data_IF_566328400064
#
_entry.id   IF_566328400064
#
_cell.length_a   1.000
_cell.length_b   1.000
_cell.length_c   1.000
_cell.angle_alpha   90.00
_cell.angle_beta   90.00
_cell.angle_gamma   90.00
#
_symmetry.space_group_name_H-M   'P 1'
#
loop_
_entity.id
_entity.type
_entity.pdbx_description
1 polymer ?
#
# COMPACT_ATOMS: atom_id res chain seq x y z
N UNK A 1 -1.13 -28.25 -25.44
CA UNK A 1 -1.88 -29.38 -25.64
C UNK A 1 -2.15 -30.74 -25.85
N UNK A 2 -2.14 -30.90 -26.99
CA UNK A 2 -1.69 -32.30 -27.71
C UNK A 2 -0.27 -32.55 -27.08
N UNK A 3 0.74 -31.79 -27.48
CA UNK A 3 2.53 -31.93 -27.37
C UNK A 3 2.50 -32.17 -25.89
N UNK A 4 2.41 -31.89 -24.79
CA UNK A 4 2.53 -31.92 -23.32
C UNK A 4 1.13 -33.30 -22.93
N UNK A 5 0.10 -33.93 -23.43
CA UNK A 5 0.03 -34.94 -23.38
C UNK A 5 0.45 -36.08 -23.70
N UNK A 6 1.37 -36.27 -25.08
CA UNK A 6 2.22 -36.87 -25.51
C UNK A 6 2.62 -38.28 -25.28
N UNK A 7 3.10 -37.62 -23.92
CA UNK A 7 4.12 -38.81 -23.21
C UNK A 7 2.83 -39.51 -21.90
N UNK A 8 1.82 -39.19 -21.84
CA UNK A 8 0.83 -40.15 -21.39
C UNK A 8 0.34 -41.67 -22.55
N UNK A 9 1.04 -42.35 -22.48
CA UNK A 9 0.58 -43.61 -23.42
C UNK A 9 -0.94 -44.29 -23.73
N UNK A 10 -1.59 -43.37 -22.48
CA UNK A 10 -3.15 -43.82 -23.02
C UNK A 10 -3.97 -42.57 -24.21
N UNK A 11 -2.96 -41.64 -23.91
CA UNK A 11 -3.82 -39.90 -24.64
C UNK A 11 -3.92 -40.91 -26.01
N UNK A 12 -5.54 -40.26 -26.14
CA UNK A 12 -5.92 -40.43 -27.65
C UNK A 12 -5.85 -39.03 -28.46
N UNK A 13 -6.31 -38.03 -27.96
CA UNK A 13 -6.72 -36.34 -28.19
C UNK A 13 -7.47 -35.35 -27.75
N UNK A 14 -7.14 -34.66 -28.34
CA UNK A 14 -7.76 -33.19 -27.70
C UNK A 14 -8.67 -32.62 -28.49
N UNK A 15 -9.89 -32.32 -28.38
CA UNK A 15 -10.87 -31.79 -29.05
C UNK A 15 -11.43 -30.54 -28.49
N UNK A 16 -11.07 -29.37 -29.58
CA UNK A 16 -11.51 -27.62 -28.88
C UNK A 16 -12.90 -27.54 -29.05
N UNK A 17 -13.35 -27.22 -27.96
CA UNK A 17 -15.16 -27.24 -28.32
C UNK A 17 -15.73 -25.70 -28.69
N UNK A 18 -14.20 -24.63 -28.15
CA UNK A 18 -14.59 -23.41 -28.70
C UNK A 18 -13.78 -22.87 -27.89
N UNK A 19 -13.12 -21.21 -28.26
CA UNK A 19 -13.12 -20.37 -27.47
C UNK A 19 -14.42 -19.62 -26.67
N UNK A 20 -14.02 -18.34 -25.63
CA UNK A 20 -14.37 -17.49 -24.49
C UNK A 20 -14.49 -16.20 -25.37
N UNK A 21 -15.69 -15.48 -25.53
CA UNK A 21 -15.27 -13.64 -25.88
C UNK A 21 -13.95 -13.19 -24.77
N UNK A 22 -13.15 -12.53 -25.10
CA UNK A 22 -12.20 -12.02 -24.10
C UNK A 22 -11.07 -12.88 -24.13
N UNK A 23 -10.01 -12.30 -22.86
CA UNK A 23 -8.95 -13.56 -23.02
C UNK A 23 -9.08 -14.49 -23.36
N UNK A 24 -8.18 -15.56 -24.16
CA UNK A 24 -8.32 -16.49 -25.34
C UNK A 24 -8.14 -17.83 -24.12
N UNK A 25 -9.28 -18.39 -23.90
CA UNK A 25 -9.61 -19.11 -22.75
C UNK A 25 -10.58 -20.01 -23.52
N UNK A 26 -9.42 -21.14 -24.14
CA UNK A 26 -10.01 -22.33 -24.86
C UNK A 26 -10.30 -23.67 -24.23
N UNK A 27 -11.67 -23.86 -24.06
CA UNK A 27 -12.76 -24.86 -23.81
C UNK A 27 -12.48 -26.31 -24.53
N UNK A 28 -11.83 -27.74 -24.09
CA UNK A 28 -11.88 -28.80 -24.71
C UNK A 28 -11.89 -30.00 -23.65
N UNK A 29 -12.04 -30.94 -25.10
CA UNK A 29 -12.11 -32.42 -24.29
C UNK A 29 -10.78 -32.98 -24.02
N UNK A 30 -10.33 -34.08 -23.43
CA UNK A 30 -8.88 -34.72 -23.35
C UNK A 30 -9.52 -36.38 -23.85
N UNK A 31 -9.23 -36.78 -24.23
CA UNK A 31 -9.66 -38.61 -24.53
C UNK A 31 -8.88 -39.32 -24.27
N UNK A 32 -8.84 -40.16 -23.19
CA UNK A 32 -7.59 -41.23 -22.93
C UNK A 32 -8.56 -42.69 -23.23
N UNK A 33 -7.27 -43.55 -23.71
CA UNK A 33 -7.97 -44.99 -23.69
C UNK A 33 -8.06 -45.48 -22.36
N UNK A 34 -8.45 -46.43 -21.76
CA UNK A 34 -8.28 -47.08 -20.40
C UNK A 34 -7.00 -48.03 -20.20
N UNK A 35 -6.22 -47.77 -19.53
CA UNK A 35 -6.68 -47.23 -18.01
C UNK A 35 -6.71 -45.65 -18.40
N UNK A 36 -7.69 -44.74 -17.97
CA UNK A 36 -7.48 -43.25 -18.27
C UNK A 36 -6.61 -42.47 -16.77
N UNK A 37 -5.98 -41.41 -16.90
CA UNK A 37 -5.15 -40.96 -15.91
C UNK A 37 -6.23 -39.93 -14.66
N UNK A 38 -5.47 -39.65 -13.72
CA UNK A 38 -6.38 -38.56 -13.33
C UNK A 38 -6.57 -37.11 -13.57
N UNK A 39 -7.74 -36.38 -13.09
CA UNK A 39 -7.77 -34.98 -13.92
C UNK A 39 -6.25 -34.16 -13.45
N UNK A 40 -6.03 -34.69 -11.95
CA UNK A 40 -4.90 -34.00 -11.37
C UNK A 40 -3.33 -34.60 -11.98
N UNK A 41 -3.36 -35.84 -12.73
CA UNK A 41 -2.33 -36.06 -13.30
C UNK A 41 -2.12 -35.56 -14.17
N UNK A 42 -3.22 -34.98 -14.88
CA UNK A 42 -3.26 -34.33 -16.56
C UNK A 42 -3.20 -32.98 -16.56
N UNK A 43 -3.30 -32.38 -15.01
CA UNK A 43 -3.16 -31.21 -14.89
C UNK A 43 -1.57 -30.85 -14.27
N UNK A 44 -1.18 -31.41 -13.99
CA UNK A 44 0.49 -31.77 -13.19
C UNK A 44 1.52 -31.78 -14.79
N UNK A 45 0.79 -32.73 -15.53
CA UNK A 45 1.57 -32.73 -16.90
C UNK A 45 1.33 -32.11 -17.70
N UNK A 46 0.22 -31.06 -17.92
CA UNK A 46 0.27 -29.57 -18.32
C UNK A 46 0.82 -28.62 -18.05
N UNK A 47 1.02 -28.32 -16.70
CA UNK A 47 1.71 -27.56 -16.06
C UNK A 47 3.51 -27.78 -16.25
N UNK A 48 3.59 -29.25 -16.00
CA UNK A 48 5.43 -29.10 -15.71
C UNK A 48 5.91 -29.30 -17.35
N UNK A 49 4.73 -28.91 -18.14
CA UNK A 49 5.10 -28.64 -19.85
C UNK A 49 5.60 -27.11 -20.20
N UNK A 50 4.41 -25.80 -19.02
CA UNK A 50 4.78 -25.02 -19.14
C UNK A 50 6.44 -24.40 -19.51
N UNK A 51 7.41 -24.16 -20.12
CA UNK A 51 8.60 -23.89 -20.04
C UNK A 51 9.15 -22.26 -19.16
N UNK A 52 10.16 -21.87 -19.10
CA UNK A 52 10.47 -20.93 -17.87
C UNK A 52 9.74 -19.56 -19.11
N UNK A 53 9.27 -19.63 -19.98
CA UNK A 53 9.51 -18.36 -21.13
C UNK A 53 7.68 -18.46 -21.12
N UNK A 54 6.66 -18.97 -20.29
CA UNK A 54 5.64 -19.46 -19.97
C UNK A 54 5.14 -19.80 -21.49
N UNK A 55 6.07 -20.45 -21.81
CA UNK A 55 5.29 -21.14 -23.45
C UNK A 55 5.24 -22.76 -23.21
N UNK A 56 3.81 -22.84 -23.73
CA UNK A 56 3.36 -24.19 -23.48
C UNK A 56 3.66 -25.42 -24.15
N UNK A 57 4.22 -26.09 -23.91
CA UNK A 57 5.18 -27.62 -24.58
C UNK A 57 5.87 -27.17 -25.95
N UNK A 58 6.58 -26.26 -25.47
CA UNK A 58 7.68 -25.52 -26.48
C UNK A 58 6.93 -24.80 -27.66
N UNK A 59 5.46 -24.37 -27.45
CA UNK A 59 4.90 -23.63 -28.29
C UNK A 59 5.11 -22.25 -28.61
N UNK A 60 4.78 -21.21 -28.95
CA UNK A 60 4.86 -19.63 -28.66
C UNK A 60 3.56 -19.28 -28.04
N UNK A 61 2.58 -20.15 -27.54
CA UNK A 61 1.57 -19.90 -27.45
C UNK A 61 1.49 -19.74 -25.60
N UNK A 62 1.58 -18.28 -24.68
CA UNK A 62 1.85 -18.01 -23.66
C UNK A 62 0.64 -18.42 -23.18
N UNK A 63 0.75 -19.07 -21.92
CA UNK A 63 -0.41 -19.51 -20.90
C UNK A 63 0.43 -19.29 -19.35
N UNK A 64 -0.65 -19.06 -18.19
CA UNK A 64 -0.52 -18.79 -16.90
C UNK A 64 -0.54 -20.06 -16.49
N UNK A 65 0.04 -20.36 -15.97
CA UNK A 65 -0.01 -22.26 -15.27
C UNK A 65 -1.07 -22.53 -14.51
N UNK A 66 -1.56 -21.17 -13.71
CA UNK A 66 -2.58 -21.33 -12.44
C UNK A 66 -4.38 -20.91 -12.84
N UNK A 67 -3.46 -20.68 -14.18
CA UNK A 67 -4.83 -20.63 -15.64
C UNK A 67 -5.60 -22.00 -15.94
N UNK A 68 -4.71 -23.10 -15.48
CA UNK A 68 -5.36 -24.74 -16.04
C UNK A 68 -6.70 -24.94 -15.23
N UNK A 69 -7.67 -25.26 -15.90
CA UNK A 69 -8.64 -26.05 -14.93
C UNK A 69 -8.91 -27.38 -16.07
N UNK A 70 -8.85 -28.98 -14.76
CA UNK A 70 -9.39 -29.63 -15.90
C UNK A 70 -10.25 -30.93 -14.99
N UNK A 71 -11.42 -30.64 -15.23
CA UNK A 71 -12.57 -31.50 -14.62
C UNK A 71 -12.71 -30.19 -13.49
N UNK A 72 -13.03 -31.15 -12.31
CA UNK A 72 -12.76 -29.85 -10.98
C UNK A 72 -11.25 -29.65 -10.46
N UNK A 73 -10.59 -29.67 -11.29
CA UNK A 73 -9.34 -29.94 -10.87
C UNK A 73 -8.86 -28.36 -11.19
N UNK A 74 -8.25 -27.80 -10.30
CA UNK A 74 -7.39 -26.15 -10.60
C UNK A 74 -6.12 -26.55 -9.52
N UNK A 75 -5.16 -25.65 -10.65
CA UNK A 75 -4.09 -24.71 -8.98
C UNK A 75 -4.41 -24.09 -8.42
N UNK A 76 -4.53 -24.36 -7.12
CA UNK A 76 -4.27 -23.17 -6.13
C UNK A 76 -3.64 -21.83 -6.41
N UNK A 77 -3.98 -21.23 -6.76
CA UNK A 77 -2.77 -19.60 -6.88
C UNK A 77 -2.55 -19.58 -5.71
N UNK A 78 -1.13 -19.09 -5.62
CA UNK A 78 -0.98 -18.02 -4.37
C UNK A 78 -1.74 -16.92 -3.80
N UNK A 79 -1.92 -17.41 -2.90
CA UNK A 79 -2.36 -15.52 -2.02
C UNK A 79 -1.46 -14.24 -2.51
N UNK A 80 -2.09 -14.00 -2.32
CA UNK A 80 -1.66 -12.12 -2.72
C UNK A 80 -0.37 -11.58 -1.77
N UNK A 81 0.78 -11.77 -2.10
CA UNK A 81 1.29 -11.46 -0.78
C UNK A 81 0.54 -10.34 -0.12
N UNK A 82 0.59 -9.97 1.04
CA UNK A 82 0.50 -8.55 2.18
C UNK A 82 0.84 -8.11 1.63
N UNK A 83 0.54 -7.19 0.33
CA UNK A 83 0.98 -5.51 0.44
C UNK A 83 1.49 -4.55 1.63
N UNK A 84 2.64 -3.81 1.08
CA UNK A 84 2.46 -2.89 2.30
C UNK A 84 1.67 -2.53 2.59
N UNK A 85 0.96 -1.92 3.71
CA UNK A 85 -0.38 -1.35 3.73
C UNK A 85 -0.40 0.06 2.98
N UNK A 86 -1.95 -0.04 2.49
CA UNK A 86 -2.04 1.38 1.79
C UNK A 86 -2.11 2.08 1.96
N UNK A 87 -2.16 2.49 3.79
CA UNK A 87 -1.99 3.61 4.32
C UNK A 87 -1.12 4.08 5.08
N UNK A 88 0.50 3.17 4.84
CA UNK A 88 1.73 3.09 5.53
C UNK A 88 2.47 4.25 4.64
N UNK A 89 2.44 4.44 3.66
CA UNK A 89 2.50 5.69 2.62
C UNK A 89 1.95 6.88 3.54
N UNK A 90 0.91 6.74 3.45
CA UNK A 90 0.12 8.26 4.10
C UNK A 90 0.70 8.60 5.69
N UNK A 91 0.59 7.57 6.30
CA UNK A 91 1.08 8.12 7.50
C UNK A 91 3.04 7.82 7.57
N UNK A 92 3.64 7.56 7.41
CA UNK A 92 5.04 7.95 6.73
C UNK A 92 5.12 9.26 6.39
N UNK A 93 4.61 9.84 5.40
CA UNK A 93 4.10 11.58 4.92
C UNK A 93 3.44 12.26 6.09
N UNK A 94 2.88 12.06 6.71
CA UNK A 94 2.15 12.65 7.69
C UNK A 94 2.89 12.89 9.18
N UNK A 95 3.68 11.78 9.41
CA UNK A 95 4.94 11.72 10.44
C UNK A 95 5.99 12.79 10.45
N UNK A 96 6.90 12.96 9.02
CA UNK A 96 7.71 13.42 8.63
C UNK A 96 7.17 14.66 8.46
N UNK A 97 5.81 15.81 8.20
CA UNK A 97 5.16 16.70 8.11
C UNK A 97 5.16 17.03 9.38
N UNK A 98 4.74 15.89 10.38
CA UNK A 98 4.90 16.58 11.59
C UNK A 98 6.56 16.81 12.11
N UNK A 99 7.33 16.16 12.11
CA UNK A 99 8.19 15.56 12.72
C UNK A 99 9.07 17.00 12.42
N UNK A 100 9.15 17.98 11.11
CA UNK A 100 9.69 18.75 10.34
C UNK A 100 8.96 20.35 10.84
N UNK A 101 7.29 20.55 11.20
CA UNK A 101 6.33 21.54 11.49
C UNK A 101 6.81 21.38 12.74
N UNK A 102 6.49 20.77 13.41
CA UNK A 102 6.71 20.80 15.26
C UNK A 102 7.99 21.42 15.84
N UNK A 103 9.23 21.39 15.13
CA UNK A 103 10.44 22.25 15.67
C UNK A 103 10.39 23.54 15.24
N UNK A 104 10.40 23.78 13.56
CA UNK A 104 9.80 24.87 13.08
C UNK A 104 8.76 25.85 14.28
N UNK A 105 7.94 25.85 14.41
CA UNK A 105 6.92 26.06 15.22
C UNK A 105 7.44 26.52 16.67
N UNK A 106 7.85 25.30 17.40
CA UNK A 106 8.06 25.23 18.49
C UNK A 106 9.60 26.63 18.59
N UNK A 107 10.52 26.49 17.75
CA UNK A 107 11.46 27.59 17.70
C UNK A 107 10.66 29.14 16.97
N UNK A 108 9.54 29.06 16.32
CA UNK A 108 9.38 30.70 16.10
C UNK A 108 8.56 30.49 17.62
N UNK A 109 8.11 30.41 18.07
CA UNK A 109 6.88 30.64 19.59
C UNK A 109 8.02 30.95 20.36
N UNK A 110 9.60 29.99 20.66
CA UNK A 110 10.25 30.56 21.71
C UNK A 110 11.08 32.05 20.95
N UNK A 111 11.25 32.05 19.93
CA UNK A 111 11.68 33.45 19.54
C UNK A 111 10.99 34.62 19.67
N UNK A 112 9.32 34.48 19.62
CA UNK A 112 8.42 35.52 19.74
C UNK A 112 8.07 35.77 21.19
N UNK A 113 7.99 34.79 22.07
CA UNK A 113 8.00 35.09 23.44
C UNK A 113 9.17 35.08 24.00
N UNK A 114 10.38 35.18 23.20
CA UNK A 114 11.67 35.92 24.17
C UNK A 114 11.28 36.98 23.48
N UNK A 115 11.29 37.76 22.34
CA UNK A 115 11.02 38.94 21.65
C UNK A 115 9.76 39.76 23.07
N UNK A 116 8.98 38.93 23.24
CA UNK A 116 7.75 39.37 24.32
C UNK A 116 8.04 40.11 25.47
N UNK A 117 8.95 38.60 25.85
CA UNK A 117 9.66 38.94 26.94
C UNK A 117 10.95 39.87 27.07
N UNK A 118 11.52 40.81 26.60
CA UNK A 118 12.37 41.84 26.61
C UNK A 118 11.49 42.87 26.42
N UNK A 119 10.86 43.31 25.26
CA UNK A 119 9.51 43.97 25.45
C UNK A 119 8.52 44.39 27.20
N UNK A 120 8.36 43.01 27.25
CA UNK A 120 8.23 43.22 28.38
C UNK A 120 9.25 44.06 30.04
N UNK A 121 10.30 43.52 30.07
CA UNK A 121 10.98 44.21 30.33
C UNK A 121 11.40 45.35 30.19
N UNK A 122 11.60 45.80 29.19
CA UNK A 122 11.33 47.33 28.92
C UNK A 122 10.37 47.93 29.42
N UNK A 123 9.15 47.49 29.69
CA UNK A 123 8.31 48.12 29.66
C UNK A 123 7.98 48.43 31.09
N UNK A 124 8.45 47.57 31.70
CA UNK A 124 8.78 47.32 33.17
C UNK A 124 9.59 48.45 33.94
N UNK A 125 10.90 48.63 32.99
CA UNK A 125 12.53 49.61 33.73
C UNK A 125 11.71 50.30 33.56
N UNK A 126 10.70 51.07 31.95
CA UNK A 126 10.26 52.33 31.83
C UNK A 126 9.49 52.64 32.96
N UNK A 127 8.53 51.92 33.83
CA UNK A 127 7.93 52.42 34.90
C UNK A 127 7.83 52.66 36.35
N UNK A 128 9.56 52.51 36.78
CA UNK A 128 9.71 53.31 37.74
C UNK A 128 10.78 54.40 37.20
N UNK A 129 10.59 55.66 37.41
CA UNK A 129 10.51 56.49 38.61
C UNK A 129 9.29 57.22 38.87
N UNK A 130 9.33 58.19 39.76
CA UNK A 130 7.97 59.14 39.80
C UNK A 130 6.94 59.34 40.79
N UNK A 131 6.67 58.13 41.50
CA UNK A 131 5.66 58.55 42.99
C UNK A 131 6.76 59.27 43.86
N UNK A 132 6.69 60.34 43.44
CA UNK A 132 6.57 61.82 44.68
C UNK A 132 5.95 62.22 44.58
N UNK A 133 5.57 62.57 46.11
CA UNK A 133 4.94 63.61 46.62
C UNK A 133 3.45 64.26 45.74
N UNK A 134 2.44 64.07 46.11
CA UNK A 134 0.88 65.09 45.71
C UNK A 134 0.05 64.80 47.13
N UNK A 135 0.48 64.76 48.53
CA UNK A 135 -0.80 64.68 49.29
C UNK A 135 -0.11 66.07 50.23
N UNK A 136 -0.08 67.34 50.11
CA UNK A 136 -0.17 68.11 50.98
C UNK A 136 -0.60 69.17 50.11
N UNK A 137 -1.51 70.09 51.30
CA UNK A 137 -1.97 71.46 50.93
C UNK A 137 -3.59 71.08 49.84
N UNK A 138 -4.42 71.98 50.04
CA UNK A 138 -4.68 72.81 50.89
C UNK A 138 -6.64 72.94 50.99
N UNK A 139 -7.09 73.87 51.66
CA UNK A 139 -6.72 74.12 52.66
C UNK A 139 -8.08 74.43 54.28
N UNK A 140 -7.92 75.19 55.29
CA UNK A 140 -8.16 75.72 56.00
C UNK A 140 -9.92 75.93 56.14
N UNK A 141 -10.50 75.10 57.40
CA UNK A 141 -11.81 75.73 57.87
C UNK A 141 -11.81 76.04 59.36
N UNK A 142 -11.63 77.48 59.40
CA UNK A 142 -12.32 78.28 60.53
C UNK A 142 -12.51 77.52 62.11
N UNK A 143 -11.55 78.19 62.85
CA UNK A 143 -11.92 78.95 64.52
C UNK A 143 -11.36 79.80 64.86
N UNK A 144 -12.03 80.68 65.18
CA UNK A 144 -12.09 82.30 66.02
C UNK A 144 -10.73 82.73 66.29
#
# INVERSE_FOLDING_TARGET
>A
VARALRDHRSFLQVVIRGFLPGSLICHGDVVFQHPAPTSLEVLEALVLTVGPNKALAGSEFQVDPYSFAVGEDTLEHPLPEPGFPEYGVAIMVVCGLCIITAPVVLLVCLRTRRLGWWDMTVLWDRRDPEVGTQTLEMDNQVFW
#
